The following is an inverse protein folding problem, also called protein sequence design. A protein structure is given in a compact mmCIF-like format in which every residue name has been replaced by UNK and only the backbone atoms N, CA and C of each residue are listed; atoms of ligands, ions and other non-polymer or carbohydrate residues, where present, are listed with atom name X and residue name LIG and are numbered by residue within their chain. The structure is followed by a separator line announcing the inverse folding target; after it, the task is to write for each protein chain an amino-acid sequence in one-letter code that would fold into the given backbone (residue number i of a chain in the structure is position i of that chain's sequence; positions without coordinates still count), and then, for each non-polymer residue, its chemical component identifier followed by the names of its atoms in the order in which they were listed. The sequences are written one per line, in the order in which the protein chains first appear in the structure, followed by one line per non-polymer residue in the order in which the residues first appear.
data_IF_782735035147
#
_entry.id   IF_782735035147
#
_cell.length_a   1.000
_cell.length_b   1.000
_cell.length_c   1.000
_cell.angle_alpha   90.00
_cell.angle_beta   90.00
_cell.angle_gamma   90.00
#
_symmetry.space_group_name_H-M   'P 1'
#
loop_
_entity.id
_entity.type
_entity.pdbx_description
1 polymer ?
#
# COMPACT_ATOMS: atom_id res chain seq x y z
N UNK A 1 40.23 23.96 -29.77
CA UNK A 1 38.67 23.05 -29.39
C UNK A 1 38.61 21.58 -29.40
N UNK A 2 39.44 20.46 -28.79
CA UNK A 2 38.67 18.79 -28.91
C UNK A 2 37.33 18.73 -27.57
N UNK A 3 36.40 18.30 -28.38
CA UNK A 3 35.82 17.94 -27.67
C UNK A 3 36.36 16.45 -26.73
N UNK A 4 36.06 17.19 -25.56
CA UNK A 4 36.42 15.85 -24.66
C UNK A 4 34.94 15.00 -24.77
N UNK A 5 35.25 13.65 -25.37
CA UNK A 5 33.69 12.63 -25.17
C UNK A 5 34.36 12.41 -23.68
N UNK A 6 33.29 12.81 -22.87
CA UNK A 6 32.82 11.69 -21.60
C UNK A 6 32.30 10.57 -22.13
N UNK A 7 33.15 9.12 -22.34
CA UNK A 7 32.42 7.97 -22.48
C UNK A 7 32.07 7.64 -21.51
N UNK A 8 30.59 7.83 -20.94
CA UNK A 8 30.37 7.57 -19.35
C UNK A 8 30.08 5.54 -20.04
N UNK A 9 31.13 5.06 -19.57
CA UNK A 9 31.18 3.50 -19.25
C UNK A 9 29.94 3.37 -18.37
N UNK A 10 28.80 2.94 -19.25
CA UNK A 10 27.73 2.18 -17.89
C UNK A 10 28.05 0.86 -17.80
N UNK A 11 29.29 0.65 -17.03
CA UNK A 11 29.60 -0.41 -16.44
C UNK A 11 28.24 -1.28 -16.01
N UNK A 12 27.21 -1.88 -16.92
CA UNK A 12 26.19 -3.22 -16.55
C UNK A 12 26.81 -4.33 -15.61
N UNK A 13 26.59 -4.71 -15.22
CA UNK A 13 26.64 -6.14 -14.46
C UNK A 13 26.84 -7.28 -16.03
N UNK A 14 28.12 -8.16 -15.71
CA UNK A 14 28.16 -9.31 -16.40
C UNK A 14 26.70 -10.55 -16.42
N UNK A 15 26.45 -11.05 -17.00
CA UNK A 15 25.36 -12.37 -16.97
C UNK A 15 25.72 -13.25 -15.65
N UNK A 16 27.11 -13.33 -15.46
CA UNK A 16 27.98 -14.13 -14.09
C UNK A 16 26.71 -13.52 -13.04
N UNK A 17 27.75 -12.34 -12.94
CA UNK A 17 27.14 -11.42 -11.79
C UNK A 17 25.79 -11.04 -11.31
N UNK A 18 24.55 -10.73 -12.81
CA UNK A 18 23.75 -10.84 -12.90
C UNK A 18 22.88 -12.10 -11.98
N UNK A 19 23.55 -13.49 -12.53
CA UNK A 19 22.80 -14.84 -11.84
C UNK A 19 23.28 -14.80 -10.41
N UNK A 20 24.51 -14.43 -10.04
CA UNK A 20 24.92 -14.19 -8.39
C UNK A 20 24.01 -13.64 -7.84
N UNK A 21 23.61 -12.14 -8.39
CA UNK A 21 22.65 -11.30 -7.65
C UNK A 21 21.68 -11.91 -8.05
N UNK A 22 21.20 -12.32 -8.73
CA UNK A 22 19.64 -13.04 -8.43
C UNK A 22 19.34 -14.00 -7.14
N UNK A 23 20.58 -15.07 -7.03
CA UNK A 23 20.82 -15.91 -6.04
C UNK A 23 20.72 -15.00 -4.69
N UNK A 24 21.87 -14.32 -4.48
CA UNK A 24 21.96 -13.81 -3.28
C UNK A 24 20.65 -13.04 -2.35
N UNK A 25 20.12 -12.06 -3.42
CA UNK A 25 18.53 -11.73 -3.52
C UNK A 25 17.05 -12.83 -3.33
N UNK A 26 17.18 -14.03 -3.55
CA UNK A 26 16.31 -15.09 -3.59
C UNK A 26 15.55 -15.33 -2.60
N UNK A 27 16.46 -15.69 -1.29
CA UNK A 27 15.96 -15.57 0.17
C UNK A 27 15.42 -14.15 0.42
N UNK A 28 15.93 -13.22 0.44
CA UNK A 28 14.97 -12.08 0.79
C UNK A 28 13.94 -11.52 0.16
N UNK A 29 14.09 -12.09 -1.40
CA UNK A 29 12.53 -11.68 -2.12
C UNK A 29 11.33 -12.60 -1.96
N UNK A 30 11.98 -14.09 -1.15
CA UNK A 30 11.08 -14.85 -0.88
C UNK A 30 10.05 -14.63 0.17
N UNK A 31 10.92 -13.85 1.27
CA UNK A 31 10.58 -13.45 2.79
C UNK A 31 9.50 -12.34 2.43
N UNK A 32 10.06 -11.52 1.32
CA UNK A 32 9.34 -10.28 0.96
C UNK A 32 7.34 -10.69 0.31
N UNK A 33 7.47 -11.48 -0.63
CA UNK A 33 6.07 -12.24 -1.04
C UNK A 33 5.54 -12.87 0.19
N UNK A 34 6.31 -13.28 0.79
CA UNK A 34 5.77 -13.66 2.09
C UNK A 34 4.66 -13.12 3.01
N UNK A 35 5.50 -12.06 2.87
CA UNK A 35 5.17 -10.51 3.81
C UNK A 35 3.84 -10.11 2.90
N UNK A 36 3.74 -10.00 1.79
CA UNK A 36 2.93 -9.57 0.93
C UNK A 36 1.48 -10.16 0.87
N UNK A 37 2.12 -11.57 1.42
CA UNK A 37 0.69 -12.46 1.12
C UNK A 37 0.00 -12.19 2.58
N UNK A 38 0.92 -12.15 3.25
CA UNK A 38 0.39 -11.34 4.86
C UNK A 38 -0.57 -10.30 4.51
N UNK A 39 0.28 -9.51 3.91
CA UNK A 39 -0.74 -7.70 3.68
C UNK A 39 -1.64 -8.23 3.32
N UNK A 40 -1.77 -9.05 2.06
CA UNK A 40 -3.15 -8.77 0.78
C UNK A 40 -4.29 -9.46 1.67
N UNK A 41 -3.88 -10.68 2.46
CA UNK A 41 -4.94 -10.67 3.58
C UNK A 41 -5.64 -10.13 4.37
N UNK A 42 -4.67 -9.43 5.36
CA UNK A 42 -4.91 -8.41 6.01
C UNK A 42 -5.87 -7.33 5.32
N UNK A 43 -5.73 -6.96 4.49
CA UNK A 43 -6.58 -5.96 3.43
C UNK A 43 -7.56 -6.08 3.00
N UNK A 44 -7.95 -7.82 2.98
CA UNK A 44 -9.10 -7.86 2.77
C UNK A 44 -9.99 -8.37 3.69
N UNK A 45 -8.83 -8.72 4.82
CA UNK A 45 -10.56 -8.73 6.53
C UNK A 45 -10.47 -7.40 6.61
N UNK A 46 -9.60 -6.37 6.33
CA UNK A 46 -10.16 -4.99 7.28
C UNK A 46 -11.45 -4.06 6.28
N UNK A 47 -11.29 -5.25 4.49
CA UNK A 47 -12.17 -4.84 3.44
C UNK A 47 -13.45 -5.36 3.92
N UNK A 48 -14.01 -6.51 4.44
CA UNK A 48 -14.69 -6.93 5.19
C UNK A 48 -15.39 -6.30 6.14
N UNK A 49 -14.51 -5.83 7.12
CA UNK A 49 -15.18 -5.00 8.24
C UNK A 49 -15.67 -3.62 7.64
N UNK A 50 -15.01 -3.33 6.38
CA UNK A 50 -15.29 -2.23 6.47
C UNK A 50 -16.72 -2.26 5.74
N UNK A 51 -17.34 -3.56 4.99
CA UNK A 51 -17.94 -3.74 4.16
C UNK A 51 -19.16 -3.70 5.20
N UNK A 52 -19.63 -4.70 6.65
CA UNK A 52 -20.04 -4.61 7.42
C UNK A 52 -20.58 -2.84 7.67
N UNK A 53 -19.47 -2.22 8.01
CA UNK A 53 -19.56 -0.97 8.79
C UNK A 53 -20.40 0.17 7.73
N UNK A 54 -20.47 -0.39 6.24
CA UNK A 54 -20.78 -0.10 5.30
C UNK A 54 -22.47 -0.01 5.27
N UNK A 55 -22.82 -1.39 5.70
CA UNK A 55 -24.22 -1.85 6.08
C UNK A 55 -24.95 -0.92 7.17
N UNK A 56 -24.09 -0.83 8.03
CA UNK A 56 -24.68 -0.12 9.31
C UNK A 56 -24.80 1.33 8.86
N UNK A 57 -23.91 2.10 8.12
CA UNK A 57 -24.09 3.29 7.31
C UNK A 57 -25.14 3.10 6.64
N UNK A 58 -25.67 2.85 5.64
CA UNK A 58 -27.22 2.32 5.09
C UNK A 58 -28.01 2.84 5.78
N UNK A 59 -28.27 1.91 7.01
CA UNK A 59 -29.25 1.59 8.01
C UNK A 59 -29.82 3.07 8.60
N UNK A 60 -28.80 4.02 8.37
CA UNK A 60 -28.42 5.58 9.23
C UNK A 60 -28.79 6.32 8.12
N UNK A 61 -28.31 5.90 6.53
CA UNK A 61 -28.57 7.25 5.68
C UNK A 61 -27.49 7.91 5.70
N UNK A 62 -26.68 7.10 6.46
CA UNK A 62 -24.72 7.94 6.78
C UNK A 62 -24.08 7.61 5.27
N UNK A 63 -23.23 8.99 5.00
CA UNK A 63 -22.24 9.06 4.13
C UNK A 63 -20.95 7.89 4.16
N UNK A 64 -20.41 7.34 3.10
CA UNK A 64 -19.73 6.61 3.27
C UNK A 64 -18.19 7.27 3.57
N UNK A 65 -17.97 8.36 2.93
CA UNK A 65 -16.41 9.58 3.62
C UNK A 65 -17.06 9.95 5.29
N UNK A 66 -15.69 9.53 5.91
CA UNK A 66 -16.08 10.14 7.13
C UNK A 66 -14.61 10.82 7.22
N UNK A 67 -14.31 11.66 6.79
CA UNK A 67 -13.36 12.76 6.83
C UNK A 67 -12.13 12.90 8.22
N UNK A 68 -13.23 12.90 9.99
CA UNK A 68 -13.17 12.98 11.09
C UNK A 68 -12.25 11.82 11.37
N UNK A 69 -12.87 10.36 10.82
CA UNK A 69 -12.25 9.08 10.93
C UNK A 69 -11.02 8.90 10.42
N UNK A 70 -11.44 9.44 9.21
CA UNK A 70 -9.82 9.00 8.41
C UNK A 70 -8.61 10.00 8.79
N UNK A 71 -8.84 11.18 9.03
CA UNK A 71 -7.70 11.85 9.98
C UNK A 71 -7.40 10.95 10.89
N UNK A 72 -8.32 10.61 12.32
CA UNK A 72 -7.80 9.85 13.22
C UNK A 72 -7.01 8.82 13.15
N UNK A 73 -7.62 7.89 11.60
CA UNK A 73 -6.64 6.40 11.24
C UNK A 73 -5.07 6.84 11.01
N UNK A 74 -5.33 7.93 10.24
CA UNK A 74 -4.24 8.53 9.69
C UNK A 74 -3.11 8.60 10.54
N UNK A 75 -3.31 9.50 11.88
CA UNK A 75 -2.53 9.75 12.79
C UNK A 75 -1.84 8.60 13.75
N UNK A 76 -3.18 7.69 13.75
CA UNK A 76 -2.71 6.77 14.64
C UNK A 76 -1.56 5.42 14.26
N UNK A 77 -1.82 5.63 12.82
CA UNK A 77 -1.02 4.57 12.01
C UNK A 77 0.53 5.24 11.95
N UNK A 78 -0.03 6.10 11.74
CA UNK A 78 2.14 7.32 11.34
C UNK A 78 2.11 7.33 12.46
N UNK A 79 1.92 7.37 13.92
CA UNK A 79 2.61 7.06 15.03
C UNK A 79 3.03 6.16 15.53
N UNK A 80 3.02 4.52 14.61
CA UNK A 80 3.52 3.33 14.71
C UNK A 80 4.33 3.20 14.11
N UNK A 81 4.67 3.87 13.38
CA UNK A 81 5.95 3.94 12.42
C UNK A 81 7.59 3.79 13.16
N UNK A 82 7.53 3.10 13.53
CA UNK A 82 8.86 2.78 14.11
C UNK A 82 10.18 2.14 13.37
N UNK A 83 9.90 1.45 12.21
CA UNK A 83 10.55 0.98 11.39
C UNK A 83 11.05 1.76 10.24
N UNK A 84 11.97 1.21 9.17
CA UNK A 84 12.64 1.92 8.11
C UNK A 84 11.45 3.05 7.59
N UNK A 85 10.65 2.48 7.57
CA UNK A 85 9.37 3.77 7.08
C UNK A 85 8.78 4.40 7.80
N UNK A 86 8.73 5.91 7.00
CA UNK A 86 8.84 7.10 7.98
C UNK A 86 7.31 7.12 8.44
N UNK A 87 7.09 8.28 9.44
CA UNK A 87 5.44 8.82 9.41
C UNK A 87 5.08 8.77 8.47
N UNK A 88 5.55 10.04 7.69
CA UNK A 88 5.40 10.10 6.09
C UNK A 88 4.77 9.50 5.79
N UNK A 89 5.86 8.15 5.41
CA UNK A 89 5.77 7.01 3.93
C UNK A 89 4.13 6.07 4.34
N UNK A 90 4.18 5.91 6.04
CA UNK A 90 3.30 5.10 6.54
C UNK A 90 2.20 6.12 5.91
N UNK A 91 1.59 7.33 6.34
CA UNK A 91 0.80 8.38 5.90
C UNK A 91 0.34 8.48 4.44
N UNK A 92 0.93 7.85 3.49
CA UNK A 92 0.97 8.13 2.25
C UNK A 92 -0.24 7.02 2.01
N UNK A 93 1.02 5.80 2.56
CA UNK A 93 0.14 4.11 2.07
C UNK A 93 -1.26 4.41 2.37
N UNK A 94 -1.86 4.71 3.78
CA UNK A 94 -2.96 4.66 4.58
C UNK A 94 -3.86 5.67 3.73
N UNK A 95 -3.20 6.55 3.22
CA UNK A 95 -4.06 7.70 2.51
C UNK A 95 -5.01 6.69 0.83
N UNK A 96 -3.95 6.03 0.46
CA UNK A 96 -4.07 5.00 -0.47
C UNK A 96 -5.46 4.14 0.22
N UNK A 97 -4.69 3.39 1.08
CA UNK A 97 -5.42 2.49 1.02
C UNK A 97 -7.15 2.86 1.42
N UNK A 98 -7.32 4.35 2.43
CA UNK A 98 -8.58 4.66 3.18
C UNK A 98 -9.26 5.15 1.49
N UNK A 99 -8.76 5.43 0.90
CA UNK A 99 -9.98 5.85 -0.38
C UNK A 99 -9.73 4.74 -1.39
N UNK A 100 -9.18 3.62 -1.39
CA UNK A 100 -9.69 2.44 -2.34
C UNK A 100 -10.86 2.29 -1.16
N UNK A 101 -10.81 1.90 -0.41
CA UNK A 101 -11.66 1.19 0.87
C UNK A 101 -13.28 1.86 0.79
N UNK A 102 -13.04 3.36 0.96
CA UNK A 102 -14.57 4.31 0.86
C UNK A 102 -14.68 4.08 -0.45
N UNK A 103 -14.02 3.74 -1.89
CA UNK A 103 -14.77 3.95 -3.17
C UNK A 103 -15.44 2.33 -3.38
N UNK A 104 -14.74 1.67 -2.44
CA UNK A 104 -15.71 -0.38 -2.15
C UNK A 104 -16.74 0.14 -1.54
N UNK A 105 -16.60 0.89 -0.21
CA UNK A 105 -17.66 0.98 0.61
C UNK A 105 -18.93 1.83 -0.44
N UNK A 106 -18.73 2.56 -0.99
CA UNK A 106 -19.78 4.06 -2.10
C UNK A 106 -20.63 2.54 -2.74
N UNK A 107 -19.84 1.52 -3.95
CA UNK A 107 -20.24 0.24 -4.22
C UNK A 107 -21.38 -0.23 -4.02
N UNK A 108 -20.91 -1.04 -2.89
CA UNK A 108 -21.39 -1.79 -1.86
C UNK A 108 -22.76 -1.21 -1.47
N UNK A 109 -22.81 -0.14 -0.59
CA UNK A 109 -23.95 0.80 -0.24
C UNK A 109 -24.70 1.07 -1.41
N UNK A 110 -24.68 1.16 -2.28
CA UNK A 110 -25.43 1.91 -3.95
C UNK A 110 -26.13 0.57 -4.12
N UNK A 111 -25.53 -0.66 -3.84
CA UNK A 111 -25.99 -1.87 -4.25
C UNK A 111 -27.12 -2.54 -3.54
N UNK A 112 -26.96 -2.09 -2.36
CA UNK A 112 -28.01 -2.22 -1.10
C UNK A 112 -29.40 -0.67 -1.55
N UNK A 113 -29.35 0.12 -2.25
CA UNK A 113 -30.02 1.17 -2.53
C UNK A 113 -31.00 0.45 -3.63
N UNK A 114 -30.80 -0.59 -4.40
CA UNK A 114 -31.98 -1.09 -5.97
C UNK A 114 -32.62 -2.39 -5.29
#
# INVERSE_FOLDING_TARGET
MRPILFCILAVGLSAQDQTELTRALSASRQRIDHIDDQIVKLLNERATVVREVGLVKARFHALASAPGREEQVLRRVSGQARGPLTPEAVRKIYQTLLAEMSAMEDREMQSQTK
#
